data_IF_847752483025
#
_entry.id   IF_847752483025
#
_cell.length_a   1.000
_cell.length_b   1.000
_cell.length_c   1.000
_cell.angle_alpha   90.00
_cell.angle_beta   90.00
_cell.angle_gamma   90.00
#
_symmetry.space_group_name_H-M   'P 1'
#
loop_
_entity.id
_entity.type
_entity.pdbx_description
1 polymer ?
#
# COMPACT_ATOMS: atom_id res chain seq x y z
N UNK A 1 1.69 24.70 -2.82
CA UNK A 1 1.53 23.29 -2.46
C UNK A 1 1.69 22.61 -3.67
N UNK A 2 2.76 21.48 -3.12
CA UNK A 2 2.78 20.17 -4.10
C UNK A 2 1.80 19.74 -5.49
N UNK A 3 2.08 19.61 -6.51
CA UNK A 3 0.85 19.06 -7.17
C UNK A 3 1.86 17.61 -7.76
N UNK A 4 0.28 16.63 -8.25
CA UNK A 4 1.02 15.46 -8.46
C UNK A 4 1.76 15.74 -9.91
N UNK A 5 1.78 16.57 -10.64
CA UNK A 5 2.85 17.07 -11.81
C UNK A 5 4.01 17.45 -11.52
N UNK A 6 4.07 17.91 -10.35
CA UNK A 6 5.37 18.36 -9.79
C UNK A 6 6.13 17.13 -8.93
N UNK A 7 5.58 15.79 -8.99
CA UNK A 7 5.99 14.62 -8.84
C UNK A 7 6.60 13.95 -9.89
N UNK A 8 5.58 14.63 -10.92
CA UNK A 8 5.80 13.40 -11.94
C UNK A 8 7.23 14.27 -12.67
N UNK A 9 7.46 15.31 -12.78
CA UNK A 9 8.38 16.34 -13.12
C UNK A 9 9.68 15.73 -12.63
N UNK A 10 9.78 15.66 -10.65
CA UNK A 10 10.64 15.38 -10.21
C UNK A 10 11.48 14.22 -10.16
N UNK A 11 10.44 13.35 -10.40
CA UNK A 11 10.62 11.86 -10.21
C UNK A 11 11.50 11.11 -10.56
N UNK A 12 12.42 10.25 -10.16
CA UNK A 12 13.12 9.29 -11.33
C UNK A 12 12.87 8.14 -11.48
N UNK A 13 12.33 8.23 -13.27
CA UNK A 13 11.50 6.96 -13.15
C UNK A 13 12.67 5.89 -13.97
N UNK A 14 13.69 5.66 -13.68
CA UNK A 14 14.44 5.40 -14.29
C UNK A 14 14.77 3.77 -13.00
N UNK A 15 14.38 4.26 -11.81
CA UNK A 15 14.45 3.19 -11.28
C UNK A 15 13.07 2.05 -10.71
N UNK A 16 11.89 2.57 -11.92
CA UNK A 16 10.92 1.90 -11.96
C UNK A 16 11.26 0.67 -13.46
N UNK A 17 12.39 1.34 -13.59
CA UNK A 17 12.82 0.71 -15.02
C UNK A 17 12.91 -1.34 -14.37
N UNK A 18 12.75 -1.73 -15.75
CA UNK A 18 13.46 -3.75 -15.16
C UNK A 18 14.24 -3.84 -14.67
N UNK A 19 15.22 -2.62 -15.40
CA UNK A 19 17.03 -3.00 -15.15
C UNK A 19 17.36 -2.66 -13.78
N UNK A 20 16.68 -1.92 -12.70
CA UNK A 20 16.96 -1.49 -11.85
C UNK A 20 16.71 -2.64 -10.09
N UNK A 21 17.46 -2.73 -10.02
CA UNK A 21 17.69 -3.47 -8.33
C UNK A 21 16.51 -2.92 -7.58
N UNK A 22 16.03 -3.64 -6.90
CA UNK A 22 14.76 -3.56 -5.71
C UNK A 22 15.97 -3.58 -4.30
N UNK A 23 15.95 -2.39 -3.46
CA UNK A 23 16.64 -2.07 -2.65
C UNK A 23 16.37 -2.83 -0.81
N UNK A 24 16.63 -3.28 -0.42
CA UNK A 24 16.44 -3.32 1.15
C UNK A 24 15.59 -2.02 1.80
N UNK A 25 14.76 -2.32 2.77
CA UNK A 25 13.91 -3.16 3.15
C UNK A 25 13.36 -4.45 2.01
N UNK A 26 12.94 -3.18 0.66
CA UNK A 26 11.50 -3.71 -0.13
C UNK A 26 11.69 -5.01 -0.23
N UNK A 27 12.71 -5.37 -1.08
CA UNK A 27 13.44 -7.01 -1.64
C UNK A 27 13.01 -7.72 -0.66
N UNK A 28 13.45 -7.77 0.78
CA UNK A 28 13.16 -8.77 1.57
C UNK A 28 11.40 -8.92 1.91
N UNK A 29 10.53 -7.96 2.15
CA UNK A 29 9.11 -7.79 2.61
C UNK A 29 8.64 -8.40 0.96
N UNK A 30 9.28 -8.05 -0.31
CA UNK A 30 8.40 -8.53 -1.36
C UNK A 30 8.93 -10.34 -0.99
N UNK A 31 10.13 -10.58 -1.13
CA UNK A 31 10.33 -12.31 -1.33
C UNK A 31 9.67 -12.83 -0.36
N UNK A 32 9.49 -12.70 0.95
CA UNK A 32 8.67 -13.00 2.18
C UNK A 32 6.78 -13.17 2.08
N UNK A 33 6.61 -11.67 1.70
CA UNK A 33 5.61 -11.55 1.78
C UNK A 33 4.23 -11.61 0.70
N UNK A 34 4.74 -11.32 -0.53
CA UNK A 34 3.82 -10.97 -1.74
C UNK A 34 4.62 -12.41 -2.66
N UNK A 35 6.06 -12.27 -3.41
CA UNK A 35 6.82 -13.09 -4.14
C UNK A 35 5.55 -14.61 -4.34
N UNK A 36 5.65 -15.14 -3.01
CA UNK A 36 5.04 -16.86 -2.97
C UNK A 36 3.22 -16.48 -3.55
N UNK A 37 2.62 -15.87 -2.96
CA UNK A 37 1.50 -15.43 -3.81
C UNK A 37 1.72 -15.57 -5.27
N UNK A 38 2.43 -14.54 -5.76
CA UNK A 38 2.53 -14.28 -7.46
C UNK A 38 2.61 -15.30 -8.03
N UNK A 39 3.58 -15.95 -7.57
CA UNK A 39 4.80 -17.33 -8.39
C UNK A 39 3.49 -18.47 -8.36
N UNK A 40 2.80 -18.56 -6.90
CA UNK A 40 1.02 -19.70 -6.92
C UNK A 40 0.39 -19.31 -8.26
N UNK A 41 -0.11 -17.74 -8.40
CA UNK A 41 -1.06 -17.23 -9.32
C UNK A 41 -0.75 -17.51 -10.87
N UNK A 42 0.69 -17.09 -11.21
CA UNK A 42 1.48 -17.14 -12.39
C UNK A 42 1.70 -18.90 -12.98
N UNK A 43 2.24 -19.95 -11.77
CA UNK A 43 2.35 -21.87 -12.02
C UNK A 43 0.60 -21.93 -12.48
N UNK A 44 -0.48 -21.25 -11.77
CA UNK A 44 -1.87 -21.48 -12.08
C UNK A 44 -2.38 -21.36 -13.60
N UNK A 45 -1.75 -20.29 -13.29
CA UNK A 45 -2.20 -19.63 -15.48
C UNK A 45 -1.65 -20.01 -16.38
N UNK A 46 -0.47 -20.65 -16.41
CA UNK A 46 0.66 -21.41 -17.07
C UNK A 46 1.32 -20.01 -17.79
N UNK A 47 1.62 -19.25 -17.03
CA UNK A 47 2.08 -17.74 -17.71
C UNK A 47 3.99 -17.97 -18.24
N UNK A 48 4.19 -17.36 -19.30
CA UNK A 48 5.43 -17.57 -19.57
C UNK A 48 6.65 -16.84 -18.36
N UNK A 49 8.05 -17.95 -18.46
CA UNK A 49 8.44 -16.67 -17.62
C UNK A 49 9.39 -15.27 -18.18
N UNK A 50 9.25 -15.30 -18.82
CA UNK A 50 9.28 -13.59 -19.46
C UNK A 50 8.28 -12.87 -18.83
N UNK A 51 7.53 -13.33 -19.21
CA UNK A 51 5.93 -12.34 -18.59
C UNK A 51 6.00 -12.08 -17.12
N UNK A 52 6.04 -13.50 -16.16
CA UNK A 52 6.35 -13.22 -14.90
C UNK A 52 7.62 -12.61 -14.51
N UNK A 53 8.79 -12.69 -15.25
CA UNK A 53 10.54 -11.65 -15.22
C UNK A 53 9.82 -10.49 -15.07
N UNK A 54 8.69 -9.96 -16.02
CA UNK A 54 8.59 -8.71 -16.38
C UNK A 54 7.26 -7.89 -15.19
N UNK A 55 6.58 -8.88 -14.82
CA UNK A 55 5.37 -8.74 -13.70
C UNK A 55 6.28 -8.60 -12.18
N UNK A 56 6.86 -9.45 -11.91
CA UNK A 56 7.80 -9.52 -11.35
C UNK A 56 8.98 -8.00 -10.58
N UNK A 57 9.19 -7.48 -11.57
CA UNK A 57 9.78 -6.36 -11.89
C UNK A 57 9.30 -5.12 -11.56
N UNK A 58 7.98 -4.93 -12.11
CA UNK A 58 7.22 -3.84 -11.93
C UNK A 58 6.51 -4.46 -10.39
N UNK A 59 5.90 -5.20 -10.07
CA UNK A 59 5.15 -5.43 -8.85
C UNK A 59 6.18 -5.24 -7.73
N UNK A 60 7.11 -5.42 -7.47
CA UNK A 60 8.39 -5.41 -6.50
C UNK A 60 8.71 -4.04 -6.22
N UNK A 61 8.82 -2.73 -7.00
CA UNK A 61 9.10 -1.63 -6.59
C UNK A 61 7.60 -0.66 -6.40
N UNK A 62 6.32 -1.24 -6.94
CA UNK A 62 5.44 -0.64 -6.22
C UNK A 62 5.67 0.26 -4.89
N UNK A 63 6.23 -0.91 -3.81
CA UNK A 63 6.06 -0.22 -2.55
C UNK A 63 6.87 0.80 -2.31
N UNK A 64 7.76 0.72 -2.57
CA UNK A 64 8.92 2.25 -2.63
C UNK A 64 8.58 2.94 -3.44
N UNK A 65 7.70 3.04 -4.80
CA UNK A 65 6.84 4.01 -5.12
C UNK A 65 5.72 4.89 -4.73
N UNK A 66 5.13 4.03 -4.02
CA UNK A 66 4.18 4.44 -2.81
C UNK A 66 4.73 5.51 -1.66
N UNK A 67 5.96 4.63 -1.17
CA UNK A 67 6.52 5.79 -0.23
C UNK A 67 6.85 7.12 -0.54
N UNK A 68 7.55 6.81 -1.86
CA UNK A 68 7.97 8.40 -2.53
C UNK A 68 7.26 8.87 -2.78
N UNK A 69 5.97 8.68 -3.23
CA UNK A 69 4.53 9.65 -2.85
C UNK A 69 4.20 10.08 -1.58
N UNK A 70 4.51 9.38 -0.69
CA UNK A 70 4.02 9.68 0.48
C UNK A 70 5.57 10.64 1.27
N UNK A 71 6.57 10.32 0.62
CA UNK A 71 7.36 11.54 1.25
C UNK A 71 7.22 12.55 0.61
N UNK A 72 7.11 12.70 -1.13
CA UNK A 72 7.26 13.64 -1.43
C UNK A 72 6.18 14.77 -1.18
N UNK A 73 4.76 14.51 -0.58
CA UNK A 73 3.09 15.02 -0.78
C UNK A 73 3.38 15.29 1.42
N UNK A 74 4.46 15.15 1.99
CA UNK A 74 4.53 14.88 2.88
C UNK A 74 3.35 14.23 4.38
N UNK A 75 3.12 13.76 3.56
CA UNK A 75 1.92 12.56 4.44
C UNK A 75 2.31 12.20 5.14
N UNK A 76 0.86 12.25 6.52
CA UNK A 76 1.11 11.39 7.94
C UNK A 76 0.77 10.28 8.10
N UNK A 77 -0.88 10.37 7.89
CA UNK A 77 -1.42 8.95 7.84
C UNK A 77 -2.16 8.14 6.41
N UNK A 78 -1.74 7.24 6.64
CA UNK A 78 -2.13 6.27 5.37
C UNK A 78 -3.25 5.31 5.82
N UNK A 79 -4.18 5.03 5.04
CA UNK A 79 -5.65 3.82 4.92
C UNK A 79 -5.10 3.44 3.45
N UNK A 80 -5.43 2.02 3.37
CA UNK A 80 -4.98 0.60 2.43
C UNK A 80 -6.41 -0.02 2.98
N UNK A 81 -6.89 -0.09 1.17
CA UNK A 81 -8.05 -1.26 1.67
C UNK A 81 -7.73 -2.03 0.65
N UNK A 82 -7.69 -3.59 1.24
CA UNK A 82 -6.91 -4.86 0.59
C UNK A 82 -5.59 -4.87 1.22
N UNK A 83 -5.44 -5.82 2.41
CA UNK A 83 -3.92 -5.91 3.04
C UNK A 83 -3.47 -7.10 2.34
N UNK A 84 -4.52 -7.89 2.18
CA UNK A 84 -3.75 -9.42 1.87
C UNK A 84 -2.81 -10.33 2.70
N UNK A 85 -1.51 -10.72 1.92
CA UNK A 85 -0.61 -10.94 2.94
C UNK A 85 -0.12 -9.67 3.84
N UNK A 86 0.22 -8.56 3.24
CA UNK A 86 0.50 -7.40 4.03
C UNK A 86 1.30 -6.73 3.56
N UNK A 87 2.21 -7.18 2.30
CA UNK A 87 3.00 -6.55 1.40
C UNK A 87 2.99 -5.22 1.57
N UNK A 88 2.19 -4.42 0.49
CA UNK A 88 2.53 -2.49 0.96
C UNK A 88 1.95 -2.35 2.17
N UNK A 89 0.90 -2.95 3.49
CA UNK A 89 0.87 -2.62 4.37
C UNK A 89 2.69 -2.36 5.25
N UNK A 90 2.79 -3.57 5.14
CA UNK A 90 3.65 -3.61 6.28
C UNK A 90 5.50 -2.90 5.51
N UNK A 91 5.37 -2.44 4.29
CA UNK A 91 6.17 -1.29 3.28
C UNK A 91 5.71 -0.27 3.83
N UNK A 92 4.48 0.23 4.04
CA UNK A 92 4.13 1.97 4.51
C UNK A 92 4.79 1.70 6.14
N UNK A 93 4.52 0.78 7.32
CA UNK A 93 5.16 0.37 8.34
C UNK A 93 6.31 0.91 8.81
N UNK A 94 7.37 -0.16 7.86
CA UNK A 94 8.41 0.22 7.77
C UNK A 94 9.43 1.44 7.55
N UNK A 95 8.44 1.79 6.36
CA UNK A 95 9.06 3.24 6.07
C UNK A 95 8.86 4.30 7.11
N UNK A 96 7.35 4.13 7.96
CA UNK A 96 7.04 5.43 9.01
C UNK A 96 7.79 5.16 10.38
N UNK A 97 8.21 3.69 10.72
CA UNK A 97 9.26 3.32 11.47
C UNK A 97 10.46 4.13 11.44
N UNK A 98 10.67 4.08 10.50
CA UNK A 98 12.32 4.67 10.70
C UNK A 98 12.37 6.15 10.36
N UNK A 99 11.24 6.83 10.30
CA UNK A 99 11.14 8.29 10.22
C UNK A 99 11.11 8.74 12.02
N UNK A 100 10.83 8.02 12.61
CA UNK A 100 10.37 8.53 14.32
C UNK A 100 8.86 9.52 14.26
N UNK A 101 8.12 9.44 13.45
CA UNK A 101 6.61 10.00 13.19
C UNK A 101 5.76 9.83 13.73
N UNK A 102 4.96 10.21 14.46
CA UNK A 102 3.17 9.57 14.89
C UNK A 102 2.15 9.23 14.21
N UNK A 103 2.96 9.12 13.25
CA UNK A 103 2.39 8.34 11.88
C UNK A 103 1.37 7.05 11.85
N UNK A 104 0.04 6.45 11.20
CA UNK A 104 -0.28 5.32 11.62
C UNK A 104 -1.12 5.18 10.11
N UNK A 105 -0.72 3.63 10.14
CA UNK A 105 -1.08 2.93 8.91
C UNK A 105 -2.10 2.29 9.09
N UNK A 106 -2.88 2.49 8.76
CA UNK A 106 -4.68 1.98 8.53
C UNK A 106 -4.74 1.04 7.30
N UNK A 107 -5.31 0.03 7.89
CA UNK A 107 -5.60 -0.96 6.39
C UNK A 107 -7.09 -1.80 7.06
N UNK A 108 -7.91 -2.28 5.71
CA UNK A 108 -8.53 -3.39 6.31
C UNK A 108 -8.69 -4.70 5.01
N UNK A 109 -9.24 -5.74 5.36
CA UNK A 109 -9.24 -6.95 4.80
C UNK A 109 -10.41 -7.62 5.21
N UNK A 110 -11.40 -8.39 4.54
CA UNK A 110 -12.65 -9.38 4.66
C UNK A 110 -12.09 -10.82 5.97
N UNK A 111 -10.58 -10.55 5.56
CA UNK A 111 -9.79 -11.94 6.44
C UNK A 111 -8.64 -11.23 6.99
N UNK A 112 -8.11 -11.79 8.06
CA UNK A 112 -6.89 -11.69 8.75
C UNK A 112 -5.66 -12.55 8.12
N UNK A 113 -4.66 -12.57 6.95
CA UNK A 113 -3.65 -13.88 6.36
C UNK A 113 -2.83 -12.90 6.68
N UNK A 114 -1.84 -12.01 7.18
CA UNK A 114 -0.93 -11.21 7.41
C UNK A 114 0.37 -12.24 8.25
N UNK A 115 1.20 -12.13 7.63
CA UNK A 115 2.31 -12.99 8.39
C UNK A 115 2.72 -12.16 10.02
N UNK A 116 2.52 -13.08 11.01
CA UNK A 116 2.68 -13.19 12.51
C UNK A 116 4.10 -12.15 12.51
N UNK A 117 5.25 -12.28 11.97
CA UNK A 117 6.02 -11.50 12.68
C UNK A 117 6.50 -10.59 11.77
N UNK A 118 5.79 -9.96 11.25
CA UNK A 118 5.56 -8.72 10.58
C UNK A 118 4.40 -7.60 11.97
N UNK A 119 3.49 -8.58 11.75
CA UNK A 119 2.52 -8.03 13.07
C UNK A 119 3.31 -7.29 14.03
N UNK A 120 4.06 -8.64 14.80
CA UNK A 120 4.66 -8.27 15.80
C UNK A 120 6.10 -7.54 16.21
N UNK A 121 6.31 -7.39 14.86
CA UNK A 121 7.48 -6.16 13.98
C UNK A 121 6.58 -4.74 14.41
N UNK A 122 5.35 -4.70 14.00
CA UNK A 122 5.41 -3.12 13.43
C UNK A 122 3.69 -2.67 14.67
N UNK A 123 3.27 -3.47 15.42
CA UNK A 123 2.18 -3.52 16.32
C UNK A 123 1.93 -2.23 17.00
N UNK A 124 3.00 -1.32 16.93
CA UNK A 124 2.52 -0.16 17.68
C UNK A 124 1.97 0.90 16.59
N UNK A 125 2.44 0.81 15.31
CA UNK A 125 2.18 1.66 14.14
C UNK A 125 0.92 1.40 13.53
N UNK A 126 0.75 -0.20 13.56
CA UNK A 126 -0.13 -1.02 12.67
C UNK A 126 -1.69 -0.72 13.23
N UNK A 127 -2.86 -0.50 12.57
CA UNK A 127 -4.19 -0.76 12.66
C UNK A 127 -5.19 -1.16 11.96
N UNK A 128 -4.85 -2.80 11.94
CA UNK A 128 -5.46 -3.66 10.94
C UNK A 128 -7.22 -3.64 11.56
N UNK A 129 -8.42 -4.19 10.66
CA UNK A 129 -9.44 -3.93 10.47
C UNK A 129 -9.75 -5.25 9.94
N UNK A 130 -10.27 -6.18 10.40
CA UNK A 130 -11.60 -7.22 9.94
C UNK A 130 -12.42 -6.58 9.84
N UNK A 131 -12.78 -6.18 8.11
CA UNK A 131 -13.91 -5.93 8.14
C UNK A 131 -13.72 -5.02 6.46
N UNK A 132 -14.09 -3.97 6.22
CA UNK A 132 -14.40 -3.43 5.10
C UNK A 132 -13.99 -2.17 5.19
N UNK A 133 -14.03 -0.95 4.27
CA UNK A 133 -13.30 0.02 4.76
C UNK A 133 -14.25 1.30 5.23
N UNK A 134 -15.53 0.34 5.49
CA UNK A 134 -16.84 1.18 6.47
C UNK A 134 -15.98 0.82 8.20
N UNK A 135 -15.68 -0.49 8.37
CA UNK A 135 -14.88 -0.54 9.59
C UNK A 135 -13.79 0.26 10.15
N UNK A 136 -13.21 -0.02 9.05
CA UNK A 136 -11.68 1.33 8.69
C UNK A 136 -12.44 2.44 9.31
N UNK A 137 -13.12 3.14 8.09
CA UNK A 137 -13.57 4.64 8.68
C UNK A 137 -14.11 4.64 9.98
N UNK A 138 -14.65 3.66 10.15
CA UNK A 138 -15.35 3.96 11.80
C UNK A 138 -14.07 3.78 12.68
N UNK A 139 -13.30 3.21 12.91
CA UNK A 139 -11.95 3.05 13.47
C UNK A 139 -11.30 4.61 13.49
N UNK A 140 -10.97 4.99 11.99
CA UNK A 140 -10.30 6.36 11.33
C UNK A 140 -11.11 7.63 12.57
N UNK A 141 -12.15 7.54 12.61
CA UNK A 141 -12.83 8.67 12.75
C UNK A 141 -12.78 8.65 14.71
N UNK A 142 -13.21 7.61 15.02
CA UNK A 142 -12.84 6.86 16.67
C UNK A 142 -11.82 6.83 16.93
N UNK A 143 -10.69 7.29 16.29
CA UNK A 143 -8.80 7.49 16.62
C UNK A 143 -8.81 8.72 16.11
N UNK A 144 -10.10 9.85 16.26
CA UNK A 144 -9.65 11.35 15.78
C UNK A 144 -9.02 11.58 14.52
N UNK A 145 -8.39 10.69 14.13
CA UNK A 145 -6.80 10.91 12.96
C UNK A 145 -8.03 11.40 11.56
N UNK A 146 -7.15 11.89 10.67
CA UNK A 146 -7.69 12.11 9.03
C UNK A 146 -6.12 11.74 8.25
N UNK A 147 -6.34 11.29 7.04
CA UNK A 147 -5.72 10.26 6.29
C UNK A 147 -5.28 11.20 4.81
N UNK A 148 -3.80 11.24 4.92
CA UNK A 148 -3.46 12.31 3.57
C UNK A 148 -3.51 11.28 2.47
N UNK A 149 -2.70 9.85 2.58
CA UNK A 149 -2.82 9.06 1.28
C UNK A 149 -3.88 8.11 1.44
N UNK A 150 -4.38 7.39 0.53
CA UNK A 150 -5.34 6.16 0.44
C UNK A 150 -4.99 5.19 -1.04
N UNK A 151 -4.73 3.98 -0.75
CA UNK A 151 -4.45 3.17 -0.85
C UNK A 151 -5.56 2.20 -1.44
N UNK A 152 -6.28 1.77 -2.89
CA UNK A 152 -7.30 1.26 -2.92
C UNK A 152 -6.89 0.23 -3.79
N UNK A 153 -6.70 -1.35 -3.23
CA UNK A 153 -6.55 -1.90 -3.72
C UNK A 153 -7.20 -3.79 -3.01
N UNK A 154 -8.10 -3.16 -3.19
CA UNK A 154 -9.56 -4.53 -2.54
C UNK A 154 -9.97 -4.63 -4.03
N UNK A 155 -11.60 -4.71 -3.81
CA UNK A 155 -11.91 -5.83 -4.74
C UNK A 155 -11.99 -4.94 -6.18
N UNK A 156 -11.00 -5.08 -7.61
CA UNK A 156 -11.32 -4.55 -8.46
C UNK A 156 -12.42 -4.74 -9.89
N UNK A 157 -13.99 -3.80 -8.96
CA UNK A 157 -14.83 -3.65 -9.60
C UNK A 157 -15.35 -1.93 -9.24
N UNK A 158 -15.96 -1.49 -9.48
CA UNK A 158 -16.46 0.07 -9.95
C UNK A 158 -17.15 -0.16 -8.51
N UNK A 159 -18.34 -0.49 -8.84
CA UNK A 159 -18.84 -0.71 -7.33
C UNK A 159 -18.55 -0.73 -6.18
N UNK A 160 -17.05 -1.42 -6.00
CA UNK A 160 -16.32 -1.72 -4.91
C UNK A 160 -15.78 -0.43 -4.55
N UNK A 161 -14.29 0.09 -5.61
CA UNK A 161 -13.90 1.52 -5.51
C UNK A 161 -15.23 2.46 -5.25
N UNK A 162 -16.19 2.16 -5.36
CA UNK A 162 -17.01 3.64 -5.63
C UNK A 162 -17.58 3.54 -3.80
N UNK A 163 -17.92 2.29 -2.94
CA UNK A 163 -17.88 1.97 -1.83
C UNK A 163 -17.00 2.43 -1.18
N UNK A 164 -15.78 2.18 -1.55
CA UNK A 164 -14.39 2.54 -0.54
C UNK A 164 -14.52 3.59 -0.21
N UNK A 165 -14.73 4.44 -1.72
CA UNK A 165 -14.22 5.76 -1.89
C UNK A 165 -15.22 6.57 -0.79
N UNK A 166 -16.83 6.01 -1.44
CA UNK A 166 -18.04 6.68 -0.35
C UNK A 166 -17.76 6.79 1.48
N UNK A 167 -17.43 5.42 1.53
CA UNK A 167 -16.61 5.43 3.17
C UNK A 167 -15.89 5.72 3.68
N UNK A 168 -14.77 5.87 2.95
CA UNK A 168 -13.30 7.13 3.19
C UNK A 168 -13.07 8.20 3.20
N UNK A 169 -14.24 8.97 2.09
CA UNK A 169 -13.72 10.20 1.71
C UNK A 169 -14.12 11.38 3.59
N UNK A 170 -15.20 10.95 4.49
CA UNK A 170 -15.36 11.73 5.10
C UNK A 170 -13.83 11.79 6.19
N UNK A 171 -13.06 10.72 6.23
CA UNK A 171 -11.52 10.69 7.26
C UNK A 171 -10.42 11.14 6.31
N UNK A 172 -10.69 11.23 4.65
CA UNK A 172 -9.55 12.92 4.22
C UNK A 172 -8.96 13.73 5.28
N UNK A 173 -8.16 13.90 4.71
CA UNK A 173 -7.46 15.56 5.09
C UNK A 173 -7.87 16.44 4.20
N UNK A 174 -7.35 17.67 3.93
CA UNK A 174 -7.86 18.45 3.13
C UNK A 174 -7.53 18.40 2.00
N UNK A 175 -5.86 18.04 2.02
CA UNK A 175 -4.96 17.46 0.70
C UNK A 175 -4.71 16.26 0.60
N UNK A 176 -5.67 15.07 0.84
CA UNK A 176 -5.43 13.88 0.70
C UNK A 176 -5.24 13.50 -0.59
N UNK A 177 -4.44 12.48 -0.66
CA UNK A 177 -4.27 11.84 -2.15
C UNK A 177 -4.69 10.39 -2.55
N UNK A 178 -5.11 10.17 -3.27
CA UNK A 178 -6.56 8.83 -3.53
C UNK A 178 -5.17 8.24 -4.66
N UNK A 179 -4.93 7.06 -4.74
CA UNK A 179 -3.97 6.22 -5.45
C UNK A 179 -4.95 5.01 -5.66
N UNK A 180 -5.22 4.20 -6.87
CA UNK A 180 -5.74 2.92 -7.26
C UNK A 180 -5.28 2.36 -7.72
N UNK A 181 -5.08 1.09 -7.50
CA UNK A 181 -5.17 -0.33 -8.61
C UNK A 181 -5.93 -0.87 -9.24
N UNK A 182 -5.00 -0.85 -10.59
CA UNK A 182 -5.95 -2.34 -11.47
C UNK A 182 -6.68 -0.92 -12.38
N UNK A 183 -6.71 0.52 -12.28
CA UNK A 183 -7.86 1.49 -12.56
C UNK A 183 -7.16 2.25 -13.96
#
# INVERSE_FOLDING_TARGET
MKTIEDFFKSYNFEYLSQTSKLEEPYVSLWNELYRPSQEKKIIENNVSEEVKLKAFNGLSKRGKFLCDIYDFFECKNIAEVGTAEGYQFFTFCNHIQKKETDCKVYTCDIRDVRNNTYINKYGNIENFVAGTSKEMADKIISDENKIDLFWIDGAHTTSAVLYDVLRLAKTQSKNAIWLFDDF
#
